data_IF_395650828097
#
_entry.id   IF_395650828097
#
_cell.length_a   1.000
_cell.length_b   1.000
_cell.length_c   1.000
_cell.angle_alpha   90.00
_cell.angle_beta   90.00
_cell.angle_gamma   90.00
#
_symmetry.space_group_name_H-M   'P 1'
#
loop_
_entity.id
_entity.type
_entity.pdbx_description
1 polymer ?
#
# COMPACT_ATOMS: atom_id res chain seq x y z
N UNK A 1 -3.06 -16.58 46.97
CA UNK A 1 -1.72 -16.77 45.88
C UNK A 1 -2.32 -16.35 44.50
N UNK A 2 -3.26 -17.33 43.99
CA UNK A 2 -3.53 -16.97 42.51
C UNK A 2 -4.42 -15.56 42.18
N UNK A 3 -4.71 -15.25 43.18
CA UNK A 3 -5.77 -13.31 42.88
C UNK A 3 -4.27 -12.56 42.93
N UNK A 4 -3.24 -12.28 43.09
CA UNK A 4 -2.25 -11.14 43.06
C UNK A 4 -1.26 -11.60 41.65
N UNK A 5 -1.17 -12.84 41.06
CA UNK A 5 -1.02 -13.03 40.00
C UNK A 5 -1.82 -12.20 38.48
N UNK A 6 -3.37 -12.46 38.71
CA UNK A 6 -4.03 -12.24 37.79
C UNK A 6 -4.07 -10.51 37.67
N UNK A 7 -4.41 -10.12 38.92
CA UNK A 7 -3.98 -8.51 39.32
C UNK A 7 -2.87 -7.80 38.63
N UNK A 8 -1.88 -8.39 38.52
CA UNK A 8 -0.76 -7.97 37.66
C UNK A 8 -1.03 -8.27 36.41
N UNK A 9 -1.49 -8.91 35.94
CA UNK A 9 -1.88 -9.49 34.21
C UNK A 9 -2.68 -8.57 34.02
N UNK A 10 -3.81 -8.08 34.32
CA UNK A 10 -4.94 -7.07 34.33
C UNK A 10 -4.02 -5.90 34.25
N UNK A 11 -3.48 -5.29 35.03
CA UNK A 11 -2.59 -3.94 35.02
C UNK A 11 -2.01 -4.13 33.78
N UNK A 12 -0.96 -4.97 33.41
CA UNK A 12 -0.14 -5.02 32.24
C UNK A 12 -0.98 -4.71 31.09
N UNK A 13 -2.25 -5.41 30.74
CA UNK A 13 -3.32 -5.59 29.65
C UNK A 13 -3.62 -3.95 29.81
N UNK A 14 -4.30 -4.01 30.75
CA UNK A 14 -5.09 -2.17 30.80
C UNK A 14 -4.13 -1.09 30.62
N UNK A 15 -2.68 -0.86 30.92
CA UNK A 15 -1.46 -0.20 30.44
C UNK A 15 -1.18 -0.53 29.34
N UNK A 16 -1.31 -1.55 28.53
CA UNK A 16 -0.73 -1.58 26.92
C UNK A 16 -2.28 -1.35 26.08
N UNK A 17 -3.24 -1.13 26.41
CA UNK A 17 -4.55 -1.25 25.92
C UNK A 17 -4.55 0.65 26.12
N UNK A 18 -4.44 1.09 27.11
CA UNK A 18 -4.26 2.35 27.49
C UNK A 18 -3.27 3.26 26.53
N UNK A 19 -1.88 2.20 26.23
CA UNK A 19 -0.95 2.94 25.28
C UNK A 19 -1.39 2.98 23.67
N UNK A 20 -2.10 2.14 23.72
CA UNK A 20 -2.70 1.67 22.07
C UNK A 20 -3.52 2.52 21.27
N UNK A 21 -4.43 3.20 22.53
CA UNK A 21 -5.48 4.19 22.34
C UNK A 21 -4.80 5.51 22.02
N UNK A 22 -3.92 5.70 22.89
CA UNK A 22 -3.30 6.90 22.42
C UNK A 22 -2.64 7.44 21.34
N UNK A 23 -1.91 5.93 21.38
CA UNK A 23 -1.04 6.00 19.68
C UNK A 23 -1.89 6.11 18.47
N UNK A 24 -3.02 5.45 19.15
CA UNK A 24 -4.40 5.35 17.78
C UNK A 24 -5.33 6.80 17.20
N UNK A 25 -5.09 7.40 18.88
CA UNK A 25 -5.87 8.68 18.58
C UNK A 25 -5.03 9.72 18.48
N UNK A 26 -3.58 9.82 18.32
CA UNK A 26 -2.69 10.93 18.13
C UNK A 26 -2.45 10.31 16.45
N UNK A 27 -2.77 9.42 15.99
CA UNK A 27 -2.10 8.47 14.64
C UNK A 27 -2.58 9.91 13.36
N UNK A 28 -1.52 10.14 12.50
CA UNK A 28 -1.72 10.73 11.22
C UNK A 28 -1.25 10.58 10.19
N UNK A 29 -2.06 10.28 9.07
CA UNK A 29 -2.10 9.74 7.99
C UNK A 29 -1.53 10.73 6.93
N UNK A 30 -0.21 10.74 6.54
CA UNK A 30 0.11 11.17 5.46
C UNK A 30 -0.24 10.52 4.20
N UNK A 31 -0.89 11.12 3.40
CA UNK A 31 -2.07 10.86 2.06
C UNK A 31 -0.89 10.74 1.25
N UNK A 32 -0.43 12.10 1.08
CA UNK A 32 0.29 12.68 0.24
C UNK A 32 1.92 11.99 -0.18
N UNK A 33 2.54 12.06 1.07
CA UNK A 33 3.82 10.88 1.20
C UNK A 33 3.46 9.53 0.80
N UNK A 34 2.54 8.63 1.29
CA UNK A 34 2.02 7.65 1.15
C UNK A 34 2.23 7.53 -0.59
N UNK A 35 1.17 8.12 -1.24
CA UNK A 35 1.31 8.41 -2.76
C UNK A 35 2.75 8.85 -3.39
N UNK A 36 3.00 9.47 -2.68
CA UNK A 36 4.34 9.52 -3.80
C UNK A 36 5.10 8.58 -3.58
N UNK A 37 5.21 6.96 -2.65
CA UNK A 37 5.86 5.86 -2.26
C UNK A 37 5.70 5.49 -3.26
N UNK A 38 4.49 5.24 -3.08
CA UNK A 38 3.80 4.39 -4.15
C UNK A 38 4.05 4.57 -5.60
N UNK A 39 4.08 6.21 -6.37
CA UNK A 39 3.88 6.43 -7.37
C UNK A 39 5.41 6.46 -7.87
N UNK A 40 6.57 6.32 -6.82
CA UNK A 40 8.22 5.39 -7.32
C UNK A 40 8.13 4.40 -7.55
N UNK A 41 7.38 3.54 -6.98
CA UNK A 41 7.27 2.22 -7.06
C UNK A 41 6.34 1.54 -8.18
N UNK A 42 5.11 2.04 -8.53
CA UNK A 42 4.10 1.63 -9.28
C UNK A 42 4.64 1.46 -10.68
N UNK A 43 5.54 2.39 -11.07
CA UNK A 43 5.93 1.80 -12.86
C UNK A 43 6.63 0.15 -12.85
N UNK A 44 7.15 -0.25 -12.11
CA UNK A 44 7.80 -1.84 -11.89
C UNK A 44 6.65 -2.70 -11.51
N UNK A 45 5.63 -2.38 -10.91
CA UNK A 45 4.44 -3.28 -10.83
C UNK A 45 3.72 -3.11 -12.17
N UNK A 46 3.32 -2.01 -12.89
CA UNK A 46 2.53 -1.97 -14.05
C UNK A 46 3.51 -2.44 -15.10
N UNK A 47 4.41 -3.13 -14.92
CA UNK A 47 5.21 -3.80 -16.20
C UNK A 47 4.58 -5.05 -17.47
N UNK A 48 3.74 -5.75 -15.89
CA UNK A 48 2.72 -6.89 -16.53
C UNK A 48 2.15 -6.42 -17.78
N UNK A 49 1.28 -5.16 -17.02
CA UNK A 49 0.06 -4.76 -17.78
C UNK A 49 0.40 -3.65 -19.31
N UNK A 50 1.45 -3.06 -19.27
CA UNK A 50 1.98 -2.49 -20.15
C UNK A 50 2.28 -4.01 -21.37
N UNK A 51 3.05 -4.70 -20.88
CA UNK A 51 3.52 -5.95 -21.62
C UNK A 51 2.48 -6.60 -22.00
N UNK A 52 1.23 -6.90 -21.46
CA UNK A 52 -0.22 -7.56 -22.10
C UNK A 52 -0.56 -6.32 -23.06
N UNK A 53 -0.71 -5.59 -22.48
CA UNK A 53 -1.09 -4.36 -23.36
C UNK A 53 -0.51 -4.58 -24.93
N UNK A 54 0.39 -4.45 -25.03
CA UNK A 54 1.32 -4.41 -26.54
C UNK A 54 1.33 -6.00 -27.49
N UNK A 55 1.53 -6.76 -26.06
CA UNK A 55 1.09 -8.47 -26.94
C UNK A 55 -0.25 -7.88 -27.35
N UNK A 56 -1.62 -7.40 -27.10
CA UNK A 56 -2.50 -7.73 -27.84
C UNK A 56 -2.87 -7.05 -28.73
N UNK A 57 -1.32 -5.65 -29.25
CA UNK A 57 -1.22 -5.24 -30.09
C UNK A 57 -0.83 -5.82 -31.07
N UNK A 58 -0.02 -7.34 -31.40
CA UNK A 58 0.45 -7.94 -32.21
C UNK A 58 2.03 -8.14 -31.70
N UNK A 59 2.66 -7.47 -30.01
CA UNK A 59 4.02 -7.75 -30.58
C UNK A 59 4.30 -9.06 -29.75
N UNK A 60 5.38 -9.98 -29.92
CA UNK A 60 5.87 -11.47 -29.36
C UNK A 60 5.79 -10.92 -27.88
N UNK A 61 5.29 -11.99 -27.22
CA UNK A 61 5.47 -11.55 -25.55
C UNK A 61 7.13 -12.25 -25.03
N UNK A 62 7.86 -12.95 -25.64
CA UNK A 62 8.92 -13.07 -25.33
C UNK A 62 10.00 -11.97 -25.45
N UNK A 63 10.10 -11.54 -26.42
CA UNK A 63 11.08 -10.34 -26.85
C UNK A 63 10.39 -9.00 -26.04
N UNK A 64 9.37 -8.93 -25.73
CA UNK A 64 8.64 -7.74 -25.01
C UNK A 64 8.85 -8.15 -23.77
N UNK A 65 8.79 -9.50 -23.02
CA UNK A 65 9.53 -9.56 -21.25
C UNK A 65 10.84 -9.52 -21.31
N UNK A 66 11.65 -9.90 -21.96
CA UNK A 66 12.74 -9.88 -22.30
C UNK A 66 13.24 -8.13 -22.41
N UNK A 67 12.79 -7.68 -22.58
CA UNK A 67 13.41 -6.04 -23.43
C UNK A 67 12.52 -5.21 -22.14
N UNK A 68 11.53 -5.86 -21.39
CA UNK A 68 11.00 -5.31 -20.29
C UNK A 68 11.92 -5.69 -18.99
N UNK A 69 12.38 -7.02 -19.05
CA UNK A 69 13.31 -6.91 -17.88
C UNK A 69 14.89 -6.36 -17.92
N UNK A 70 15.32 -6.17 -19.01
CA UNK A 70 16.48 -5.57 -19.68
C UNK A 70 16.56 -4.14 -19.08
N UNK A 71 14.91 -3.26 -19.21
CA UNK A 71 14.85 -1.96 -18.83
C UNK A 71 14.36 -1.39 -17.48
N UNK A 72 14.00 -2.48 -17.11
CA UNK A 72 13.69 -2.35 -15.81
C UNK A 72 14.75 -2.64 -14.77
N UNK A 73 16.05 -3.68 -14.94
CA UNK A 73 17.63 -3.71 -14.80
C UNK A 73 18.02 -2.21 -14.70
N UNK A 74 17.58 -1.43 -15.76
CA UNK A 74 18.57 0.09 -16.24
C UNK A 74 17.87 0.86 -15.27
N UNK A 75 16.58 1.10 -15.29
CA UNK A 75 15.66 2.28 -14.05
C UNK A 75 16.09 1.43 -12.66
N UNK A 76 16.20 0.03 -12.53
CA UNK A 76 16.42 -0.24 -10.84
C UNK A 76 17.81 -0.05 -10.31
N UNK A 77 18.87 -0.09 -11.32
CA UNK A 77 20.35 0.82 -11.12
C UNK A 77 20.26 1.64 -10.56
N UNK A 78 19.17 2.85 -11.22
CA UNK A 78 19.11 4.15 -11.44
C UNK A 78 18.91 4.23 -9.86
N UNK A 79 17.74 3.89 -9.38
CA UNK A 79 16.89 4.03 -8.29
C UNK A 79 17.74 3.57 -7.19
N UNK A 80 18.37 2.44 -7.24
CA UNK A 80 18.83 1.99 -6.20
C UNK A 80 20.55 1.83 -5.87
N UNK A 81 21.47 2.53 -6.64
CA UNK A 81 22.67 2.87 -6.96
C UNK A 81 23.11 3.91 -6.75
N UNK A 82 22.32 5.02 -7.92
CA UNK A 82 22.54 6.04 -8.20
C UNK A 82 21.51 7.36 -7.16
N UNK A 83 20.52 6.76 -6.46
CA UNK A 83 19.30 7.50 -5.42
C UNK A 83 18.77 8.40 -6.36
N UNK A 84 18.06 8.55 -7.66
CA UNK A 84 17.83 9.06 -8.78
C UNK A 84 16.40 8.83 -9.16
N UNK A 85 15.39 9.10 -9.38
CA UNK A 85 13.82 9.20 -9.56
C UNK A 85 13.97 7.42 -10.75
N UNK A 86 12.81 7.19 -10.52
CA UNK A 86 12.52 5.63 -11.69
C UNK A 86 11.71 6.36 -12.88
N UNK A 87 13.02 5.82 -13.60
CA UNK A 87 12.75 6.49 -15.26
C UNK A 87 11.92 5.00 -15.89
N UNK A 88 11.48 4.33 -15.46
CA UNK A 88 11.20 3.03 -16.81
C UNK A 88 10.10 3.34 -17.45
N UNK A 89 9.08 4.57 -17.27
CA UNK A 89 8.26 4.83 -18.53
C UNK A 89 9.02 5.24 -19.47
N UNK A 90 9.79 6.37 -19.17
CA UNK A 90 10.31 7.08 -19.85
C UNK A 90 10.95 6.14 -20.72
N UNK A 91 11.50 5.51 -20.65
CA UNK A 91 12.67 3.79 -20.84
C UNK A 91 11.86 2.86 -21.79
N UNK A 92 10.41 2.74 -21.70
CA UNK A 92 9.62 1.85 -22.25
C UNK A 92 9.00 2.68 -23.31
N UNK A 93 8.28 4.10 -23.01
CA UNK A 93 7.81 5.39 -24.14
C UNK A 93 8.98 5.67 -25.18
N UNK A 94 10.27 5.14 -25.11
CA UNK A 94 11.33 5.35 -26.10
C UNK A 94 11.63 4.13 -26.91
N UNK A 95 11.30 3.00 -26.37
CA UNK A 95 11.71 1.37 -26.86
C UNK A 95 10.52 1.86 -28.02
N UNK A 96 10.49 1.59 -29.33
CA UNK A 96 9.56 1.65 -30.43
C UNK A 96 8.42 -0.02 -30.54
N UNK A 97 9.11 -1.04 -29.81
CA UNK A 97 8.59 -2.45 -29.45
C UNK A 97 7.50 -2.50 -29.13
N UNK A 98 7.03 -1.29 -27.86
CA UNK A 98 5.34 -1.33 -27.14
C UNK A 98 4.59 -0.86 -27.96
N UNK A 99 5.46 0.79 -28.81
CA UNK A 99 3.76 1.30 -29.46
C UNK A 99 3.12 2.19 -28.70
N UNK A 100 4.01 2.78 -27.56
CA UNK A 100 2.94 3.45 -26.63
C UNK A 100 3.63 4.70 -25.91
N UNK A 101 2.90 6.00 -25.98
CA UNK A 101 3.38 7.25 -25.65
C UNK A 101 3.94 7.11 -24.19
N UNK A 102 4.51 8.22 -23.54
CA UNK A 102 4.44 8.47 -22.21
C UNK A 102 3.39 8.91 -21.52
N UNK A 103 2.51 9.91 -22.54
CA UNK A 103 1.40 10.23 -21.74
C UNK A 103 0.47 9.01 -21.50
N UNK A 104 0.21 8.03 -22.31
CA UNK A 104 -0.79 7.11 -22.28
C UNK A 104 0.24 5.66 -21.20
N UNK A 105 1.28 5.59 -21.24
CA UNK A 105 1.71 5.06 -19.80
C UNK A 105 1.11 6.27 -18.28
N UNK A 106 1.68 6.70 -18.17
CA UNK A 106 1.23 7.76 -16.74
C UNK A 106 -0.23 7.73 -17.02
N UNK A 107 -0.87 7.95 -18.29
CA UNK A 107 -2.25 8.03 -17.29
C UNK A 107 -3.18 6.57 -17.35
N UNK A 108 -2.13 4.99 -17.07
CA UNK A 108 -2.43 4.01 -17.07
C UNK A 108 -2.44 3.78 -15.39
N UNK A 109 -1.25 4.63 -15.24
CA UNK A 109 -0.68 4.32 -13.34
C UNK A 109 -1.71 4.81 -12.14
N UNK A 110 -2.37 3.78 -12.70
CA UNK A 110 -3.71 4.05 -11.07
C UNK A 110 -3.26 3.53 -10.01
N UNK A 111 -3.30 3.81 -8.51
CA UNK A 111 -2.42 2.78 -7.67
C UNK A 111 -4.23 2.07 -7.14
N UNK A 112 -5.42 2.84 -7.50
CA UNK A 112 -6.65 2.44 -6.90
C UNK A 112 -6.50 0.51 -7.91
N UNK A 113 -6.06 0.11 -9.22
CA UNK A 113 -5.96 -0.80 -10.04
C UNK A 113 -5.32 -1.88 -8.98
N UNK A 114 -4.75 -1.93 -8.31
CA UNK A 114 -3.67 -2.54 -7.72
C UNK A 114 -4.25 -2.91 -6.48
N UNK A 115 -4.81 -2.30 -5.25
CA UNK A 115 -5.41 -2.66 -3.80
C UNK A 115 -6.21 -3.71 -3.88
N UNK A 116 -6.26 -4.29 -5.13
CA UNK A 116 -7.78 -5.47 -4.82
C UNK A 116 -8.79 -4.98 -4.25
N UNK A 117 -9.06 -5.98 -3.17
CA UNK A 117 -10.20 -5.79 -2.80
C UNK A 117 -10.04 -5.38 -1.04
N UNK A 118 -9.18 -4.67 -1.04
CA UNK A 118 -8.83 -3.74 0.44
C UNK A 118 -9.94 -3.08 0.85
N UNK A 119 -10.40 -2.00 0.04
CA UNK A 119 -11.48 -1.36 0.51
C UNK A 119 -12.87 -2.27 0.58
N UNK A 120 -13.32 -3.24 0.03
CA UNK A 120 -14.73 -3.70 0.33
C UNK A 120 -14.44 -4.79 1.70
N UNK A 121 -12.97 -5.00 1.51
CA UNK A 121 -13.12 -6.14 2.76
C UNK A 121 -12.77 -5.56 4.03
N UNK A 122 -11.96 -4.13 4.29
CA UNK A 122 -12.41 -3.36 5.17
C UNK A 122 -13.72 -3.01 5.95
N UNK A 123 -14.67 -2.27 4.54
CA UNK A 123 -16.23 -1.72 4.86
C UNK A 123 -17.12 -3.34 5.30
N UNK A 124 -16.96 -4.33 4.90
CA UNK A 124 -17.48 -5.59 5.71
C UNK A 124 -17.07 -6.03 6.43
N UNK A 125 -15.58 -5.87 6.99
CA UNK A 125 -15.31 -5.60 8.33
C UNK A 125 -15.61 -5.12 9.18
N UNK A 126 -16.00 -3.71 9.10
CA UNK A 126 -16.52 -2.32 9.92
C UNK A 126 -17.93 -3.03 9.87
N UNK A 127 -18.59 -2.96 9.13
CA UNK A 127 -20.11 -3.05 8.82
C UNK A 127 -20.47 -4.36 9.81
N UNK A 128 -20.06 -5.77 9.19
CA UNK A 128 -20.57 -7.17 10.19
C UNK A 128 -19.96 -7.39 11.16
N UNK A 129 -18.65 -6.94 11.97
CA UNK A 129 -18.18 -7.24 12.67
C UNK A 129 -17.90 -5.72 14.12
N UNK A 130 -17.01 -4.73 13.69
CA UNK A 130 -17.44 -4.11 14.54
C UNK A 130 -18.21 -3.07 14.85
N UNK A 131 -19.46 -2.68 13.89
CA UNK A 131 -20.31 -1.73 14.52
C UNK A 131 -21.13 -2.65 15.42
N UNK A 132 -21.76 -4.12 15.13
CA UNK A 132 -22.54 -4.98 16.16
C UNK A 132 -21.73 -4.88 17.75
N UNK A 133 -20.46 -5.02 17.40
CA UNK A 133 -19.44 -4.99 18.86
C UNK A 133 -19.80 -3.51 19.71
N UNK A 134 -19.46 -2.68 18.84
CA UNK A 134 -19.60 -1.58 18.91
C UNK A 134 -21.36 -1.24 19.88
N UNK A 135 -22.05 -1.38 19.28
CA UNK A 135 -23.27 -1.42 19.21
C UNK A 135 -23.50 -2.15 20.68
N UNK A 136 -23.15 -3.09 21.04
CA UNK A 136 -23.53 -4.20 22.29
C UNK A 136 -22.75 -3.68 23.36
N UNK A 137 -21.97 -2.09 23.07
CA UNK A 137 -21.40 -1.87 24.23
C UNK A 137 -20.67 -0.16 24.20
N UNK A 138 -22.07 0.50 23.77
CA UNK A 138 -22.39 1.86 23.79
C UNK A 138 -21.69 2.71 25.16
N UNK A 139 -22.89 1.83 26.03
CA UNK A 139 -22.55 2.50 27.17
C UNK A 139 -20.49 2.80 28.13
N UNK A 140 -19.82 1.80 27.30
CA UNK A 140 -18.59 2.02 27.70
C UNK A 140 -17.69 2.74 26.41
N UNK A 141 -18.50 2.90 25.70
CA UNK A 141 -17.53 3.87 24.53
C UNK A 141 -17.14 5.38 25.17
N UNK A 142 -16.07 6.12 24.45
CA UNK A 142 -15.50 7.10 25.07
C UNK A 142 -14.61 7.42 26.56
N UNK A 143 -14.12 6.02 26.84
CA UNK A 143 -13.21 6.09 28.11
C UNK A 143 -11.72 6.88 26.92
N UNK A 144 -11.57 7.92 28.08
CA UNK A 144 -10.00 8.40 27.16
C UNK A 144 -8.43 7.66 27.62
N UNK A 145 -7.81 7.01 27.06
CA UNK A 145 -6.24 6.76 28.12
C UNK A 145 -5.73 7.82 28.84
N UNK A 146 -5.76 7.58 30.19
CA UNK A 146 -4.97 9.10 31.02
C UNK A 146 -3.56 8.17 31.16
N UNK A 147 -2.88 8.70 30.49
CA UNK A 147 -0.98 8.38 30.45
C UNK A 147 -0.32 9.15 31.24
N UNK A 148 -0.28 9.12 32.54
CA UNK A 148 0.57 9.47 33.65
C UNK A 148 2.30 9.15 33.67
N UNK A 149 2.60 9.76 32.68
CA UNK A 149 4.42 9.72 32.83
C UNK A 149 5.11 10.78 33.53
#
# INVERSE_FOLDING_TARGET
EIGVRLVGSEMCIRDSLDLYLNVVDGLVVYDKVIIKHMMAELPFMATENIMMDAVKAGGDRQELHEKIRELSMIAGKRVKQEGLDNNLLELIAAEPMFGVTLEELQSKLDPMKYVGRSKEQVDEYLANVIKPILDSNKEELGMKAEINV
#
